data_IF_181796692649
#
_entry.id   IF_181796692649
#
_cell.length_a   1.000
_cell.length_b   1.000
_cell.length_c   1.000
_cell.angle_alpha   90.00
_cell.angle_beta   90.00
_cell.angle_gamma   90.00
#
_symmetry.space_group_name_H-M   'P 1'
#
loop_
_entity.id
_entity.type
_entity.pdbx_description
1 polymer ?
#
# COMPACT_ATOMS: atom_id res chain seq x y z
N UNK A 1 4.24 -12.42 15.96
CA UNK A 1 2.78 -12.11 15.19
C UNK A 1 2.03 -10.79 15.32
N UNK A 2 2.48 -10.02 16.81
CA UNK A 2 1.64 -8.79 17.18
C UNK A 2 2.71 -7.71 16.50
N UNK A 3 4.25 -7.77 16.71
CA UNK A 3 4.78 -6.81 15.99
C UNK A 3 4.82 -7.06 14.22
N UNK A 4 4.77 -8.26 14.10
CA UNK A 4 4.70 -7.91 12.48
C UNK A 4 3.22 -7.43 11.83
N UNK A 5 1.93 -7.87 12.93
CA UNK A 5 0.54 -7.03 12.78
C UNK A 5 0.68 -6.02 12.76
N UNK A 6 0.80 -5.80 14.20
CA UNK A 6 0.05 -4.37 14.70
C UNK A 6 1.16 -3.34 14.48
N UNK A 7 2.79 -3.82 14.15
CA UNK A 7 3.54 -2.46 13.90
C UNK A 7 3.84 -2.38 13.01
N UNK A 8 4.15 -3.72 12.08
CA UNK A 8 4.76 -3.88 10.59
C UNK A 8 3.69 -3.38 9.66
N UNK A 9 2.71 -4.39 9.86
CA UNK A 9 1.81 -4.12 8.84
C UNK A 9 0.55 -2.84 8.86
N UNK A 10 0.50 -2.57 9.98
CA UNK A 10 0.29 -1.03 10.58
C UNK A 10 0.52 -0.04 10.08
N UNK A 11 2.36 0.29 10.13
CA UNK A 11 3.32 1.12 9.10
C UNK A 11 2.88 1.57 8.11
N UNK A 12 2.59 0.25 7.03
CA UNK A 12 2.44 0.17 5.82
C UNK A 12 0.99 1.17 5.63
N UNK A 13 0.05 0.54 5.86
CA UNK A 13 -1.54 1.23 6.23
C UNK A 13 -1.46 2.56 6.68
N UNK A 14 -0.89 2.91 8.04
CA UNK A 14 -0.87 4.60 8.51
C UNK A 14 -0.29 5.11 7.42
N UNK A 15 0.65 4.64 6.61
CA UNK A 15 1.23 6.03 5.60
C UNK A 15 0.82 5.67 4.28
N UNK A 16 0.38 4.68 3.83
CA UNK A 16 -1.32 4.66 3.00
C UNK A 16 -2.00 5.87 3.18
N UNK A 17 -2.85 5.75 4.48
CA UNK A 17 -3.71 6.42 4.56
C UNK A 17 -3.23 7.85 4.34
N UNK A 18 -2.47 8.20 4.99
CA UNK A 18 -1.31 9.54 5.26
C UNK A 18 -1.18 10.26 3.58
N UNK A 19 -0.88 9.04 3.07
CA UNK A 19 -0.09 9.67 1.38
C UNK A 19 -1.59 10.28 0.68
N UNK A 20 -2.34 9.03 0.98
CA UNK A 20 -3.65 9.74 0.21
C UNK A 20 -4.51 10.99 0.43
N UNK A 21 -3.94 11.46 1.61
CA UNK A 21 -5.01 12.57 2.06
C UNK A 21 -3.92 13.59 0.91
N UNK A 22 -2.72 13.71 0.20
CA UNK A 22 -2.36 14.71 -0.57
C UNK A 22 -2.33 14.53 -2.15
N UNK A 23 -2.95 13.11 -1.98
CA UNK A 23 -3.06 12.23 -3.21
C UNK A 23 -3.78 11.16 -3.61
N UNK A 24 -5.67 12.11 -3.48
CA UNK A 24 -6.67 10.34 -3.08
C UNK A 24 -6.33 10.04 -4.78
N UNK A 25 -5.58 10.51 -5.40
CA UNK A 25 -6.40 9.84 -6.95
C UNK A 25 -5.82 8.07 -6.49
N UNK A 26 -4.68 7.94 -5.61
CA UNK A 26 -4.13 6.74 -5.52
C UNK A 26 -5.30 5.38 -4.87
N UNK A 27 -6.27 6.08 -4.83
CA UNK A 27 -7.51 5.35 -4.31
C UNK A 27 -8.77 5.26 -4.89
N UNK A 28 -8.39 5.49 -6.13
CA UNK A 28 -9.83 5.86 -7.04
C UNK A 28 -9.88 4.24 -7.97
N UNK A 29 -8.86 3.08 -7.89
CA UNK A 29 -8.89 1.81 -8.06
C UNK A 29 -8.44 0.62 -7.05
N UNK A 30 -8.74 -0.28 -7.39
CA UNK A 30 -8.76 -1.71 -6.39
C UNK A 30 -6.60 -1.63 -5.96
N UNK A 31 -6.53 -1.88 -5.53
CA UNK A 31 -4.90 -1.88 -4.98
C UNK A 31 -4.05 -2.29 -5.90
N UNK A 32 -4.99 -4.03 -6.44
CA UNK A 32 -4.06 -4.60 -6.94
C UNK A 32 -3.98 -3.79 -9.07
N UNK A 33 -4.85 -3.27 -8.96
CA UNK A 33 -4.93 -2.92 -10.68
C UNK A 33 -4.23 -1.82 -10.49
N UNK A 34 -3.56 -0.85 -9.46
CA UNK A 34 -2.52 -0.05 -9.52
C UNK A 34 -1.13 -0.70 -9.29
N UNK A 35 -0.99 -1.45 -8.53
CA UNK A 35 0.36 -2.33 -8.24
C UNK A 35 0.92 -2.93 -9.67
N UNK A 36 -0.42 -3.23 -10.26
CA UNK A 36 -0.44 -4.13 -11.52
C UNK A 36 0.05 -3.27 -12.62
N UNK A 37 -0.56 -2.21 -12.81
CA UNK A 37 -0.20 -1.08 -13.42
C UNK A 37 1.10 -0.05 -13.35
N UNK A 38 2.01 0.19 -11.97
CA UNK A 38 2.52 1.03 -11.34
C UNK A 38 3.11 2.32 -12.14
N UNK A 39 3.50 2.12 -13.94
CA UNK A 39 3.88 3.17 -14.52
C UNK A 39 2.87 3.95 -14.72
N UNK A 40 1.51 3.60 -14.96
CA UNK A 40 0.31 4.77 -14.38
C UNK A 40 0.71 5.66 -13.56
N UNK A 41 0.96 5.38 -12.13
CA UNK A 41 1.36 6.19 -11.17
C UNK A 41 1.94 7.30 -11.47
N UNK A 42 1.95 8.32 -11.15
CA UNK A 42 3.01 9.77 -11.62
C UNK A 42 4.25 9.78 -10.72
N UNK A 43 5.47 9.61 -11.62
CA UNK A 43 6.28 9.39 -10.97
C UNK A 43 7.20 9.97 -9.65
N UNK A 44 6.64 11.36 -9.20
CA UNK A 44 6.58 11.80 -8.15
C UNK A 44 6.25 11.15 -6.75
N UNK A 45 5.31 10.16 -7.34
CA UNK A 45 4.39 10.00 -6.08
C UNK A 45 4.63 7.84 -5.76
N UNK A 46 5.06 7.59 -7.21
CA UNK A 46 5.34 6.00 -7.53
C UNK A 46 6.25 5.28 -6.52
N UNK A 47 7.06 5.47 -5.66
CA UNK A 47 7.53 4.97 -5.18
C UNK A 47 6.88 5.18 -3.57
N UNK A 48 6.14 5.55 -3.50
CA UNK A 48 5.55 5.63 -2.48
C UNK A 48 4.06 5.22 -2.27
N UNK A 49 3.76 4.99 -3.18
CA UNK A 49 2.48 3.85 -3.83
C UNK A 49 3.09 2.59 -3.93
N UNK A 50 4.16 2.77 -4.53
CA UNK A 50 5.17 0.85 -4.47
C UNK A 50 5.58 0.42 -3.22
N UNK A 51 5.83 1.30 -2.39
CA UNK A 51 6.19 0.67 -0.98
C UNK A 51 5.14 0.44 -0.36
N UNK A 52 4.30 1.48 0.44
CA UNK A 52 3.28 1.26 0.55
C UNK A 52 2.32 0.62 0.64
N UNK A 53 1.16 0.23 -0.37
CA UNK A 53 0.12 -0.15 -1.39
C UNK A 53 0.60 -1.60 -0.88
N UNK A 54 1.90 -1.87 -1.48
CA UNK A 54 2.60 -2.83 -1.73
C UNK A 54 2.83 -4.21 -0.65
N UNK A 55 3.57 -2.99 0.52
CA UNK A 55 3.37 -3.49 1.85
C UNK A 55 2.19 -3.93 2.31
N UNK A 56 1.25 -3.49 2.07
CA UNK A 56 -0.29 -3.48 2.54
C UNK A 56 -0.70 -5.00 2.27
N UNK A 57 -0.41 -5.01 0.67
CA UNK A 57 -0.99 -6.30 -0.36
C UNK A 57 -0.23 -7.60 0.49
N UNK A 58 0.87 -7.38 0.38
CA UNK A 58 2.01 -9.02 0.69
C UNK A 58 1.08 -8.91 2.24
N UNK A 59 1.39 -8.01 2.96
CA UNK A 59 1.07 -8.14 4.43
C UNK A 59 -0.72 -9.32 4.60
N UNK A 60 -1.51 -8.63 3.89
CA UNK A 60 -2.54 -8.88 4.37
C UNK A 60 -2.69 -10.28 3.49
N UNK A 61 -2.38 -10.57 2.28
CA UNK A 61 -2.28 -12.19 1.32
C UNK A 61 -1.78 -12.94 2.77
N UNK A 62 -0.47 -12.53 2.95
CA UNK A 62 0.26 -13.20 4.24
C UNK A 62 -0.80 -13.64 5.12
N UNK A 63 -1.12 -13.18 5.89
CA UNK A 63 -2.30 -13.18 6.80
C UNK A 63 -3.53 -14.39 6.69
N UNK A 64 -4.00 -14.27 5.36
CA UNK A 64 -4.64 -15.53 4.60
C UNK A 64 -4.19 -16.80 4.33
N UNK A 65 -3.11 -17.21 4.34
CA UNK A 65 -2.86 -17.90 3.80
C UNK A 65 -1.48 -18.74 4.35
N UNK A 66 -1.68 -18.58 5.82
CA UNK A 66 -1.17 -19.38 7.13
C UNK A 66 -2.08 -19.28 8.07
#
# INVERSE_FOLDING_TARGET
>A
MEIHHDRHHQAYVTNLNNFAKDNPQIAEKPITDVLANLGSVPETIRTGVRNNMGGHANHTMFWQIM
#
